data_IF_666304775728
#
_entry.id   IF_666304775728
#
_cell.length_a   1.000
_cell.length_b   1.000
_cell.length_c   1.000
_cell.angle_alpha   90.00
_cell.angle_beta   90.00
_cell.angle_gamma   90.00
#
_symmetry.space_group_name_H-M   'P 1'
#
loop_
_entity.id
_entity.type
_entity.pdbx_description
1 polymer ?
#
# COMPACT_ATOMS: atom_id res chain seq x y z
N UNK A 1 22.77 7.21 12.44
CA UNK A 1 22.44 6.39 11.37
C UNK A 1 22.93 7.65 10.00
N UNK A 2 22.74 6.77 8.78
CA UNK A 2 23.40 7.53 7.71
C UNK A 2 22.08 8.30 7.39
N UNK A 3 22.59 9.53 7.25
CA UNK A 3 21.11 10.65 6.57
C UNK A 3 20.01 10.47 5.34
N UNK A 4 20.79 9.50 4.62
CA UNK A 4 20.26 9.58 2.97
C UNK A 4 19.61 8.28 3.05
N UNK A 5 19.66 7.12 4.40
CA UNK A 5 18.79 6.00 4.65
C UNK A 5 17.88 6.62 5.23
N UNK A 6 17.48 7.82 5.76
CA UNK A 6 16.41 8.06 6.32
C UNK A 6 15.31 8.87 5.16
N UNK A 7 16.47 9.86 4.29
CA UNK A 7 15.43 10.47 3.56
C UNK A 7 14.92 9.05 2.18
N UNK A 8 15.84 8.44 1.86
CA UNK A 8 15.49 7.07 1.03
C UNK A 8 14.32 6.47 1.85
N UNK A 9 14.04 6.12 2.85
CA UNK A 9 13.13 5.54 3.60
C UNK A 9 12.03 6.15 3.34
N UNK A 10 11.80 7.81 4.12
CA UNK A 10 11.05 8.53 3.65
C UNK A 10 10.20 8.70 2.48
N UNK A 11 11.23 9.52 1.65
CA UNK A 11 11.06 9.12 0.13
C UNK A 11 9.94 7.89 -0.28
N UNK A 12 10.06 7.03 -0.31
CA UNK A 12 9.99 6.03 -1.17
C UNK A 12 8.79 5.46 0.25
N UNK A 13 8.56 5.50 1.54
CA UNK A 13 7.58 5.08 1.97
C UNK A 13 6.16 6.28 1.65
N UNK A 14 6.63 7.53 1.32
CA UNK A 14 5.53 8.81 1.14
C UNK A 14 4.99 8.31 -0.49
N UNK A 15 5.77 7.82 -1.18
CA UNK A 15 5.09 7.43 -2.88
C UNK A 15 4.66 6.31 -3.06
N UNK A 16 4.77 5.36 -1.61
CA UNK A 16 4.26 4.03 -1.79
C UNK A 16 2.36 4.08 -1.48
N UNK A 17 2.64 5.62 0.16
CA UNK A 17 1.17 5.32 0.58
C UNK A 17 0.73 6.00 -0.36
N UNK A 18 1.12 7.37 -1.63
CA UNK A 18 0.06 8.20 -2.49
C UNK A 18 0.03 7.35 -3.50
N UNK A 19 0.44 6.52 -4.06
CA UNK A 19 0.29 5.32 -5.08
C UNK A 19 -0.77 4.62 -4.88
N UNK A 20 -0.63 3.69 -3.75
CA UNK A 20 -1.92 2.96 -3.21
C UNK A 20 -3.11 3.85 -2.96
N UNK A 21 -3.02 4.96 -2.07
CA UNK A 21 -4.17 6.01 -2.00
C UNK A 21 -4.89 6.51 -3.17
N UNK A 22 -4.01 6.89 -4.39
CA UNK A 22 -4.59 7.23 -5.90
C UNK A 22 -4.99 5.46 -6.55
N UNK A 23 -4.26 4.29 -6.47
CA UNK A 23 -5.19 3.23 -7.04
C UNK A 23 -6.48 2.91 -6.13
N UNK A 24 -6.47 3.23 -4.70
CA UNK A 24 -7.97 2.46 -4.64
C UNK A 24 -8.99 3.55 -4.48
N UNK A 25 -8.70 5.16 -4.59
CA UNK A 25 -9.49 6.21 -4.93
C UNK A 25 -9.92 5.91 -6.26
N UNK A 26 -9.11 5.56 -6.94
CA UNK A 26 -9.21 5.63 -8.56
C UNK A 26 -10.46 4.25 -9.20
N UNK A 27 -10.13 3.54 -8.39
CA UNK A 27 -10.72 1.98 -8.41
C UNK A 27 -12.12 2.55 -7.89
N UNK A 28 -12.41 2.57 -6.73
CA UNK A 28 -13.42 3.04 -6.11
C UNK A 28 -14.56 4.42 -7.00
N UNK A 29 -13.76 5.06 -7.32
CA UNK A 29 -14.85 6.34 -7.97
C UNK A 29 -15.13 5.62 -9.59
N UNK A 30 -14.16 4.86 -9.80
CA UNK A 30 -14.64 4.39 -11.30
C UNK A 30 -15.83 3.37 -11.17
N UNK A 31 -15.77 3.02 -10.41
CA UNK A 31 -16.26 1.53 -9.95
C UNK A 31 -18.27 2.38 -9.46
N UNK A 32 -17.91 3.43 -8.52
CA UNK A 32 -18.98 3.75 -8.33
C UNK A 32 -19.97 5.09 -9.10
N UNK A 33 -18.90 5.96 -10.57
CA UNK A 33 -20.00 6.70 -10.77
C UNK A 33 -19.10 6.76 -12.22
N UNK A 34 -18.26 5.79 -12.85
CA UNK A 34 -17.98 5.37 -14.25
C UNK A 34 -19.24 4.37 -15.19
N UNK A 35 -18.49 4.50 -16.74
CA UNK A 35 -18.79 3.21 -16.92
C UNK A 35 -17.94 2.44 -17.15
N UNK A 36 -18.10 1.14 -17.82
CA UNK A 36 -17.22 -0.41 -18.42
C UNK A 36 -16.31 0.08 -18.90
N UNK A 37 -16.20 0.77 -19.85
CA UNK A 37 -14.85 1.67 -20.50
C UNK A 37 -13.96 2.09 -19.48
N UNK A 38 -14.37 3.11 -18.69
CA UNK A 38 -13.68 3.89 -17.88
C UNK A 38 -12.93 2.92 -16.71
N UNK A 39 -13.39 1.93 -16.43
CA UNK A 39 -13.61 0.75 -14.87
C UNK A 39 -12.25 0.01 -15.71
N UNK A 40 -12.42 -0.62 -17.20
CA UNK A 40 -11.23 -1.31 -17.58
C UNK A 40 -9.72 -0.81 -17.92
N UNK A 41 -9.73 0.74 -18.41
CA UNK A 41 -8.92 1.93 -18.12
C UNK A 41 -7.95 1.70 -17.20
N UNK A 42 -9.29 2.08 -15.79
CA UNK A 42 -8.69 1.98 -15.08
C UNK A 42 -7.77 1.30 -14.26
N UNK A 43 -8.72 -0.05 -14.23
CA UNK A 43 -7.85 -1.89 -13.95
C UNK A 43 -6.49 -1.54 -14.73
N UNK A 44 -6.92 -1.48 -16.05
CA UNK A 44 -5.10 -1.64 -17.03
C UNK A 44 -3.94 -0.80 -16.51
N UNK A 45 -3.96 0.35 -15.89
CA UNK A 45 -3.39 1.40 -15.75
C UNK A 45 -3.03 1.29 -13.96
N UNK A 46 -3.30 0.47 -13.35
CA UNK A 46 -3.43 0.22 -11.95
C UNK A 46 -2.49 -0.88 -11.93
N UNK A 47 -2.91 -2.13 -13.07
CA UNK A 47 -1.99 -3.11 -13.18
C UNK A 47 -1.16 -2.68 -13.61
N UNK A 48 -0.34 -2.03 -14.42
CA UNK A 48 0.88 -1.51 -15.00
C UNK A 48 1.47 -0.65 -13.89
N UNK A 49 0.96 0.39 -13.01
CA UNK A 49 1.84 0.61 -11.90
C UNK A 49 1.72 0.31 -10.56
N UNK A 50 1.53 -0.90 -10.82
CA UNK A 50 1.77 -1.93 -9.43
C UNK A 50 3.18 -2.31 -9.27
N UNK A 51 3.89 -2.80 -10.69
CA UNK A 51 5.02 -3.20 -11.01
C UNK A 51 6.24 -1.71 -10.31
N UNK A 52 5.80 -0.46 -10.87
CA UNK A 52 6.70 0.19 -9.80
C UNK A 52 6.16 0.31 -8.03
N UNK A 53 5.04 0.26 -7.83
CA UNK A 53 4.69 -0.10 -6.27
C UNK A 53 5.68 -0.78 -5.44
N UNK A 54 5.67 -1.96 -6.13
CA UNK A 54 5.97 -3.38 -5.67
C UNK A 54 7.56 -2.57 -4.98
N UNK A 55 8.69 -2.46 -6.11
CA UNK A 55 10.18 -2.09 -5.05
C UNK A 55 10.16 -0.75 -4.46
N UNK A 56 9.16 0.27 -4.66
CA UNK A 56 8.95 1.16 -4.02
C UNK A 56 8.66 0.30 -1.62
N UNK A 57 7.81 0.16 -2.12
CA UNK A 57 7.28 -1.13 -0.76
C UNK A 57 8.61 -2.03 -0.48
N UNK A 58 9.34 -2.55 -1.16
CA UNK A 58 10.08 -3.35 -1.10
C UNK A 58 11.13 -2.65 -0.32
N UNK A 59 12.01 -1.42 -0.71
CA UNK A 59 12.61 -0.21 -0.25
C UNK A 59 12.27 0.03 0.98
N UNK A 60 11.04 0.59 1.52
CA UNK A 60 10.80 1.25 2.65
C UNK A 60 10.48 0.15 3.81
N UNK A 61 10.40 -1.41 2.99
CA UNK A 61 10.24 -2.26 4.12
C UNK A 61 11.53 -2.88 4.46
N UNK A 62 12.86 -2.50 3.89
CA UNK A 62 14.01 -2.68 4.07
C UNK A 62 14.65 -2.07 4.63
N UNK A 63 14.69 -0.57 4.36
CA UNK A 63 15.15 0.34 4.93
C UNK A 63 14.54 0.77 6.29
N UNK A 64 12.76 0.44 6.86
CA UNK A 64 12.55 0.35 7.80
C UNK A 64 13.29 -0.10 8.85
N UNK A 65 13.61 -1.53 8.31
CA UNK A 65 14.04 -2.64 9.38
C UNK A 65 15.46 -2.29 9.52
N UNK A 66 16.08 -1.56 8.71
CA UNK A 66 17.66 -1.22 8.90
C UNK A 66 17.48 -0.49 10.25
N UNK A 67 16.81 0.59 10.17
CA UNK A 67 16.50 1.73 11.25
C UNK A 67 16.51 1.44 12.32
N UNK A 68 15.42 0.39 12.83
CA UNK A 68 15.29 -0.50 13.98
C UNK A 68 15.67 -1.47 14.11
N UNK A 69 16.59 -1.67 14.23
CA UNK A 69 17.30 -3.76 13.78
C UNK A 69 16.86 -4.32 15.60
N UNK A 70 17.36 -3.72 16.78
CA UNK A 70 16.95 -3.86 18.27
C UNK A 70 15.44 -4.02 18.72
N UNK A 71 14.70 -2.92 18.12
CA UNK A 71 13.36 -3.10 18.24
C UNK A 71 12.70 -4.26 18.20
N UNK A 72 11.55 -4.83 19.10
CA UNK A 72 11.16 -5.67 19.52
C UNK A 72 9.49 -5.52 18.84
N UNK A 73 9.04 -6.77 18.21
CA UNK A 73 7.78 -6.13 17.51
C UNK A 73 7.08 -5.95 17.93
N UNK A 74 5.99 -5.10 18.21
CA UNK A 74 4.81 -4.95 19.06
C UNK A 74 4.93 -3.50 20.46
N UNK A 75 6.23 -3.98 20.23
CA UNK A 75 6.69 -2.46 21.65
C UNK A 75 6.78 -0.94 21.57
N UNK A 76 5.95 -0.27 21.76
CA UNK A 76 5.80 1.15 21.40
C UNK A 76 5.66 1.45 20.15
N UNK A 77 6.12 2.88 19.48
CA UNK A 77 5.33 3.22 18.16
C UNK A 77 6.48 2.81 17.67
N UNK A 78 7.29 2.89 17.33
CA UNK A 78 8.35 1.87 16.57
C UNK A 78 7.71 0.13 16.75
N UNK A 79 7.86 -0.06 17.81
CA UNK A 79 7.58 -1.83 17.60
C UNK A 79 5.95 -2.34 16.86
N UNK A 80 5.33 -1.44 17.22
CA UNK A 80 3.99 -1.57 16.36
C UNK A 80 4.05 -1.21 14.79
N UNK A 81 4.39 -0.17 14.33
CA UNK A 81 5.01 -0.12 12.87
C UNK A 81 5.50 -1.34 12.11
N UNK A 82 6.49 -2.37 13.28
CA UNK A 82 7.12 -2.96 12.65
C UNK A 82 6.49 -4.29 12.82
N UNK A 83 5.37 -4.32 13.50
CA UNK A 83 4.49 -5.75 13.71
C UNK A 83 3.63 -5.74 12.43
N UNK A 84 3.05 -4.25 12.36
CA UNK A 84 2.01 -4.10 11.22
C UNK A 84 2.79 -3.97 9.57
N UNK A 85 3.73 -4.12 8.98
CA UNK A 85 4.39 -4.28 8.26
C UNK A 85 4.83 -5.47 6.99
N UNK A 86 4.67 -6.18 8.09
CA UNK A 86 4.38 -7.90 7.03
C UNK A 86 3.13 -8.39 6.92
N UNK A 87 1.97 -7.47 7.46
CA UNK A 87 0.43 -8.08 7.54
C UNK A 87 -0.05 -6.89 6.03
N UNK A 88 0.53 -5.91 6.20
CA UNK A 88 0.85 -5.00 5.02
C UNK A 88 1.21 -5.45 3.19
N UNK A 89 2.16 -6.09 3.49
CA UNK A 89 3.38 -6.80 2.74
C UNK A 89 2.63 -8.01 2.14
N UNK A 90 2.21 -9.06 3.21
CA UNK A 90 1.88 -10.39 2.84
C UNK A 90 0.12 -9.59 2.11
N UNK A 91 -0.84 -9.07 2.60
CA UNK A 91 -2.07 -8.27 1.89
C UNK A 91 -1.81 -7.42 0.63
N UNK A 92 -0.91 -6.90 0.19
CA UNK A 92 -0.74 -6.24 -0.68
C UNK A 92 0.07 -7.37 -1.90
N UNK A 93 0.59 -8.34 -1.39
CA UNK A 93 1.51 -9.20 -2.39
C UNK A 93 0.30 -10.63 -2.91
N UNK A 94 -0.33 -11.07 -1.66
CA UNK A 94 -0.89 -12.44 -2.41
C UNK A 94 -2.88 -12.30 -2.11
N UNK A 95 -3.24 -10.72 -2.12
CA UNK A 95 -4.66 -10.46 -2.35
C UNK A 95 -4.71 -9.46 -2.97
N UNK A 96 -4.30 -8.19 -3.08
CA UNK A 96 -4.12 -7.25 -3.79
C UNK A 96 -3.98 -7.45 -4.86
N UNK A 97 -2.48 -7.46 -5.19
CA UNK A 97 -1.98 -7.69 -6.43
C UNK A 97 -2.68 -8.71 -7.53
N UNK A 98 -3.10 -10.23 -6.80
CA UNK A 98 -3.65 -11.29 -8.02
C UNK A 98 -4.95 -10.63 -7.99
N UNK A 99 -6.07 -10.19 -7.44
CA UNK A 99 -7.09 -9.22 -7.25
C UNK A 99 -6.81 -8.33 -8.53
N UNK A 100 -5.97 -7.02 -8.51
CA UNK A 100 -6.08 -6.42 -9.43
C UNK A 100 -5.57 -6.78 -10.87
N UNK A 101 -4.67 -8.03 -10.84
CA UNK A 101 -4.11 -8.53 -12.09
C UNK A 101 -5.23 -9.16 -12.80
N UNK A 102 -6.21 -9.97 -11.95
CA UNK A 102 -7.45 -10.74 -12.37
C UNK A 102 -8.55 -9.68 -12.95
N UNK A 103 -8.82 -8.66 -11.99
CA UNK A 103 -9.72 -8.03 -12.82
C UNK A 103 -9.45 -7.13 -13.66
N UNK A 104 -8.25 -7.06 -14.23
CA UNK A 104 -7.85 -6.17 -15.23
C UNK A 104 -7.86 -7.03 -16.35
N UNK A 105 -7.74 -8.47 -16.20
CA UNK A 105 -8.38 -9.54 -17.05
C UNK A 105 -9.51 -9.81 -17.80
N UNK A 106 -10.59 -9.58 -16.62
CA UNK A 106 -12.29 -9.55 -17.05
C UNK A 106 -12.72 -7.70 -17.71
N UNK A 107 -11.78 -7.30 -16.82
CA UNK A 107 -12.69 -5.89 -17.51
C UNK A 107 -11.99 -6.09 -19.17
N UNK A 108 -10.91 -6.38 -19.31
CA UNK A 108 -10.56 -6.32 -20.77
C UNK A 108 -11.54 -7.07 -21.36
N UNK A 109 -11.71 -7.98 -21.52
CA UNK A 109 -12.26 -8.75 -21.98
C UNK A 109 -14.08 -8.57 -21.79
N UNK A 110 -14.36 -7.24 -21.36
CA UNK A 110 -15.90 -6.71 -20.71
C UNK A 110 -16.63 -7.77 -19.95
N UNK A 111 -15.89 -8.42 -19.31
CA UNK A 111 -16.79 -9.26 -18.41
C UNK A 111 -16.75 -8.31 -16.99
N UNK A 112 -18.32 -7.90 -16.66
CA UNK A 112 -18.72 -7.07 -15.54
C UNK A 112 -19.53 -7.94 -14.69
N UNK A 113 -19.33 -9.19 -14.73
CA UNK A 113 -20.84 -10.18 -13.83
C UNK A 113 -20.61 -10.01 -12.92
N UNK A 114 -21.70 -11.19 -12.06
CA UNK A 114 -21.19 -11.27 -10.46
C UNK A 114 -19.62 -11.42 -10.19
N UNK A 115 -18.78 -12.65 -11.00
CA UNK A 115 -17.81 -12.97 -10.66
C UNK A 115 -16.98 -11.21 -10.46
N UNK A 116 -17.03 -10.80 -11.33
CA UNK A 116 -15.96 -9.59 -11.51
C UNK A 116 -16.77 -8.65 -10.03
N UNK A 117 -17.65 -8.66 -9.72
CA UNK A 117 -17.95 -8.12 -8.64
C UNK A 117 -17.73 -8.34 -7.23
N UNK A 118 -17.44 -9.81 -6.99
CA UNK A 118 -17.40 -10.23 -5.61
C UNK A 118 -15.59 -10.49 -5.53
N UNK A 119 -14.53 -10.34 -6.68
CA UNK A 119 -13.56 -9.81 -6.86
C UNK A 119 -13.23 -8.36 -6.14
N UNK A 120 -13.74 -7.73 -7.14
CA UNK A 120 -13.40 -6.09 -6.94
C UNK A 120 -14.22 -5.91 -5.41
N UNK A 121 -15.53 -6.49 -4.98
CA UNK A 121 -15.50 -6.12 -3.37
C UNK A 121 -14.07 -6.65 -2.41
N UNK A 122 -13.57 -8.03 -2.98
CA UNK A 122 -12.02 -8.33 -1.91
C UNK A 122 -11.74 -7.38 -2.47
N UNK A 123 -11.24 -6.81 -3.38
CA UNK A 123 -10.32 -5.96 -3.23
C UNK A 123 -9.89 -4.52 -2.83
N UNK A 124 -11.46 -3.95 -2.72
CA UNK A 124 -11.81 -3.06 -1.97
C UNK A 124 -11.35 -3.07 -0.70
N UNK A 125 -12.33 -4.49 0.06
CA UNK A 125 -12.02 -4.63 1.07
C UNK A 125 -10.47 -4.33 1.72
N UNK A 126 -9.71 -5.48 1.05
CA UNK A 126 -8.14 -5.96 1.10
C UNK A 126 -7.63 -4.26 1.12
N UNK A 127 -8.10 -3.64 0.22
CA UNK A 127 -7.01 -1.78 -0.03
C UNK A 127 -7.51 -1.52 1.15
N UNK A 128 -8.72 -1.14 1.48
CA UNK A 128 -9.28 -0.29 2.57
C UNK A 128 -8.36 -0.39 3.99
N UNK A 129 -7.90 -1.83 4.54
CA UNK A 129 -7.53 -2.36 5.43
C UNK A 129 -5.77 -2.19 5.36
N UNK A 130 -5.54 -2.37 4.14
CA UNK A 130 -4.36 -1.74 3.86
C UNK A 130 -3.49 -0.30 4.05
N UNK A 131 -4.25 0.43 2.88
CA UNK A 131 -4.24 2.21 3.39
C UNK A 131 -4.41 2.14 4.83
N UNK A 132 -5.62 2.29 5.57
CA UNK A 132 -5.76 2.04 6.94
C UNK A 132 -4.42 1.57 8.05
N UNK A 133 -3.68 0.49 7.61
CA UNK A 133 -2.72 -0.42 8.35
C UNK A 133 -1.41 0.82 7.77
N UNK A 134 -1.28 1.02 6.78
CA UNK A 134 -0.29 2.22 6.50
C UNK A 134 -0.04 3.75 7.02
N UNK A 135 -1.57 3.75 7.17
CA UNK A 135 -1.67 5.27 8.04
C UNK A 135 -1.26 5.28 8.94
N UNK A 136 -1.73 4.14 9.99
CA UNK A 136 -1.46 3.85 10.96
C UNK A 136 0.06 4.26 11.30
N UNK A 137 0.76 3.43 10.29
CA UNK A 137 2.12 3.71 10.62
C UNK A 137 2.96 4.73 10.17
N UNK A 138 2.25 5.46 9.57
CA UNK A 138 2.50 6.93 9.37
C UNK A 138 2.69 7.48 10.18
N UNK A 139 1.21 7.80 11.15
CA UNK A 139 1.11 8.42 12.36
C UNK A 139 2.09 7.81 13.72
N UNK A 140 2.11 7.04 13.36
CA UNK A 140 3.03 6.02 14.59
C UNK A 140 4.39 6.98 14.40
N UNK A 141 5.10 6.95 13.24
CA UNK A 141 5.97 7.24 12.50
C UNK A 141 6.22 8.70 13.06
N UNK A 142 5.37 9.88 13.19
CA UNK A 142 5.13 11.05 13.50
C UNK A 142 4.79 11.17 14.92
N UNK A 143 4.55 10.35 15.77
CA UNK A 143 4.35 10.56 16.88
C UNK A 143 5.57 10.12 18.08
N UNK A 144 6.83 9.40 16.70
CA UNK A 144 8.22 9.79 17.71
C UNK A 144 8.98 11.00 17.71
N UNK A 145 8.37 11.56 18.98
CA UNK A 145 9.32 12.90 19.16
C UNK A 145 10.88 12.32 18.87
N UNK A 146 11.57 13.67 18.24
CA UNK A 146 12.91 13.99 18.01
C UNK A 146 13.77 13.81 19.42
N UNK A 147 14.85 13.36 19.34
CA UNK A 147 15.02 12.88 21.16
C UNK A 147 15.71 14.52 21.21
N UNK A 148 15.34 15.14 22.26
CA UNK A 148 15.34 16.10 23.50
C UNK A 148 16.86 16.28 22.71
N UNK A 149 18.06 16.90 22.07
CA UNK A 149 19.49 16.96 22.45
C UNK A 149 19.53 17.64 24.03
N UNK A 150 19.94 17.05 24.95
CA UNK A 150 20.42 17.31 25.79
C UNK A 150 21.76 18.28 25.55
N UNK A 151 21.77 19.56 25.53
CA UNK A 151 22.90 20.53 25.32
C UNK A 151 23.25 20.18 26.73
#
# INVERSE_FOLDING_TARGET
MKQSLVTLHKTCAVLAFIMIASFFSSSLISELFADHATVASVKYYISWAVWGLLPLMAMTGITGSKMAPKVKSGVGPIGRKKKRMPIIAVNGLFILLPCAMYLNVLASQGLFDQHFYLIQGIELIAGSINLTLMALNIRDGLTIKKPKIRK
#
